data_IF_359554354286
#
_entry.id   IF_359554354286
#
_cell.length_a   1.000
_cell.length_b   1.000
_cell.length_c   1.000
_cell.angle_alpha   90.00
_cell.angle_beta   90.00
_cell.angle_gamma   90.00
#
_symmetry.space_group_name_H-M   'P 1'
#
loop_
_entity.id
_entity.type
_entity.pdbx_description
1 polymer ?
#
# COMPACT_ATOMS: atom_id res chain seq x y z
N UNK A 1 11.30 0.96 7.60
CA UNK A 1 10.69 2.12 6.67
C UNK A 1 9.84 1.71 7.64
N UNK A 2 8.57 3.02 7.36
CA UNK A 2 7.31 3.45 8.10
C UNK A 2 6.83 3.58 6.47
N UNK A 3 5.27 2.56 6.99
CA UNK A 3 4.22 3.05 5.87
C UNK A 3 3.21 2.80 6.35
N UNK A 4 2.29 4.36 5.98
CA UNK A 4 1.12 4.31 6.53
C UNK A 4 -0.08 4.01 5.20
N UNK A 5 -0.87 2.82 5.74
CA UNK A 5 -1.86 2.28 5.33
C UNK A 5 -3.12 2.93 5.49
N UNK A 6 -3.85 3.29 4.55
CA UNK A 6 -5.37 3.86 4.49
C UNK A 6 -6.68 3.51 4.00
N UNK A 7 -7.31 2.79 4.53
CA UNK A 7 -8.70 2.25 4.34
C UNK A 7 -9.99 3.15 4.24
N UNK A 8 -10.00 4.30 3.18
CA UNK A 8 -11.17 5.23 2.69
C UNK A 8 -12.53 4.89 3.53
N UNK A 9 -12.78 3.30 3.19
CA UNK A 9 -14.51 3.06 3.44
C UNK A 9 -14.60 2.82 4.57
N UNK A 10 -13.47 2.48 5.44
CA UNK A 10 -13.78 2.84 7.28
C UNK A 10 -13.07 3.69 7.79
N UNK A 11 -12.13 4.49 7.25
CA UNK A 11 -11.91 5.73 7.63
C UNK A 11 -10.75 5.39 8.34
N UNK A 12 -10.44 3.76 8.60
CA UNK A 12 -9.02 3.50 9.36
C UNK A 12 -7.98 3.73 8.99
N UNK A 13 -6.74 4.04 9.32
CA UNK A 13 -5.59 3.70 9.43
C UNK A 13 -4.57 3.49 9.90
N UNK A 14 -3.28 2.73 9.72
CA UNK A 14 -2.89 2.14 10.35
C UNK A 14 -0.82 2.05 9.89
N UNK A 15 -0.42 2.67 10.83
CA UNK A 15 1.56 2.85 10.09
C UNK A 15 1.82 1.43 10.21
N UNK A 16 2.47 1.12 9.73
CA UNK A 16 3.14 -0.27 9.36
C UNK A 16 4.59 -0.24 9.42
N UNK A 17 5.31 -0.50 10.69
CA UNK A 17 6.83 -0.76 10.25
C UNK A 17 7.69 -1.84 9.73
N UNK A 18 7.83 -1.54 8.29
CA UNK A 18 8.20 -2.70 6.98
C UNK A 18 9.86 -2.43 6.90
N UNK A 19 10.51 -3.48 7.11
CA UNK A 19 12.08 -3.47 7.23
C UNK A 19 12.61 -3.81 6.28
N UNK A 20 11.58 -4.47 5.14
CA UNK A 20 12.51 -5.03 3.73
C UNK A 20 12.27 -3.83 2.61
N UNK A 21 13.06 -3.43 2.53
CA UNK A 21 13.46 -2.05 1.38
C UNK A 21 13.23 -2.82 -0.27
N UNK A 22 13.39 -4.05 -0.22
CA UNK A 22 13.14 -4.70 -1.52
C UNK A 22 11.40 -4.58 -2.03
N UNK A 23 10.69 -4.88 -0.83
CA UNK A 23 9.18 -4.72 -1.17
C UNK A 23 8.94 -3.48 -1.23
N UNK A 24 9.90 -2.38 -0.46
CA UNK A 24 8.72 -1.11 -1.31
C UNK A 24 9.68 -0.37 -2.32
N UNK A 25 10.86 -0.59 -2.87
CA UNK A 25 11.26 -0.34 -3.83
C UNK A 25 10.15 -0.26 -5.28
N UNK A 26 9.61 -1.32 -5.09
CA UNK A 26 8.86 -1.91 -6.30
C UNK A 26 7.75 -0.21 -6.12
N UNK A 27 7.23 0.12 -4.70
CA UNK A 27 6.55 1.00 -4.69
C UNK A 27 7.31 2.67 -4.78
N UNK A 28 8.36 2.70 -4.88
CA UNK A 28 8.68 4.15 -5.09
C UNK A 28 8.65 4.40 -6.55
N UNK A 29 9.01 3.51 -7.40
CA UNK A 29 9.07 3.72 -8.86
C UNK A 29 7.76 4.25 -9.39
N UNK A 30 6.74 3.60 -8.78
CA UNK A 30 5.38 4.13 -9.56
C UNK A 30 5.21 5.01 -9.09
N UNK A 31 4.10 6.30 -9.92
CA UNK A 31 3.26 7.40 -10.08
C UNK A 31 2.91 7.35 -8.50
N UNK A 32 2.25 8.50 -8.23
CA UNK A 32 1.14 9.08 -7.32
C UNK A 32 -0.65 8.12 -8.25
N UNK A 33 -1.03 7.72 -7.57
CA UNK A 33 -2.67 7.38 -7.59
C UNK A 33 -2.47 6.16 -8.88
N UNK A 34 -1.31 5.36 -8.89
CA UNK A 34 -1.33 4.54 -9.61
C UNK A 34 -1.88 3.12 -8.82
N UNK A 35 -2.37 2.72 -9.53
CA UNK A 35 -2.76 1.06 -9.16
C UNK A 35 -1.90 -0.29 -8.93
N UNK A 36 -1.83 -0.84 -7.99
CA UNK A 36 -0.63 -1.73 -7.56
C UNK A 36 -1.14 -2.64 -6.78
N UNK A 37 -1.29 -4.26 -7.57
CA UNK A 37 -1.44 -5.14 -6.79
C UNK A 37 -0.79 -5.45 -5.04
N UNK A 38 -1.31 -5.67 -4.31
CA UNK A 38 -0.67 -5.65 -2.54
C UNK A 38 0.46 -6.78 -2.00
N UNK A 39 -0.01 -7.82 -3.22
CA UNK A 39 0.57 -9.15 -3.43
C UNK A 39 2.01 -8.73 -2.94
N UNK A 40 3.48 -7.54 -3.42
CA UNK A 40 4.46 -7.44 -3.06
C UNK A 40 4.83 -7.39 -2.08
N UNK A 41 3.74 -6.50 -1.21
CA UNK A 41 3.66 -6.04 0.37
C UNK A 41 3.94 -7.65 1.29
N UNK A 42 3.36 -8.95 1.16
CA UNK A 42 2.95 -10.05 2.14
C UNK A 42 1.72 -10.76 1.56
N UNK A 43 1.52 -11.63 2.03
CA UNK A 43 0.57 -13.18 1.44
C UNK A 43 -0.75 -12.57 1.96
N UNK A 44 -0.26 -11.63 3.40
CA UNK A 44 -1.65 -11.06 4.15
C UNK A 44 -2.58 -9.87 3.23
N UNK A 45 -2.18 -9.29 1.94
CA UNK A 45 -2.09 -8.44 1.46
C UNK A 45 -2.43 -8.90 -0.10
N UNK A 46 -2.62 -10.10 -0.22
CA UNK A 46 -3.27 -11.03 -1.14
C UNK A 46 -4.39 -10.61 -1.99
N UNK A 47 -4.70 -10.30 -3.27
CA UNK A 47 -5.99 -9.99 -3.49
C UNK A 47 -6.47 -8.31 -3.16
N UNK A 48 -5.93 -7.37 -2.62
CA UNK A 48 -6.26 -6.10 -2.01
C UNK A 48 -4.97 -5.46 -3.14
N UNK A 49 -5.45 -4.37 -3.82
CA UNK A 49 -4.97 -3.02 -4.83
C UNK A 49 -4.58 -1.99 -3.68
N UNK A 50 -3.72 -1.49 -3.95
CA UNK A 50 -2.98 -0.30 -3.01
C UNK A 50 -2.72 0.75 -4.48
N UNK A 51 -2.86 2.03 -4.11
CA UNK A 51 -2.68 2.94 -4.79
C UNK A 51 -1.43 4.28 -3.72
N UNK A 52 -0.36 5.23 -4.45
CA UNK A 52 0.59 5.52 -3.82
C UNK A 52 -0.27 7.11 -3.60
N UNK A 53 -0.82 7.41 -2.80
CA UNK A 53 -1.01 8.91 -1.68
C UNK A 53 0.01 9.89 -1.59
N UNK A 54 -0.09 10.91 -1.76
CA UNK A 54 1.12 11.84 -1.09
C UNK A 54 0.99 11.95 0.20
N UNK A 55 -0.06 10.93 1.00
CA UNK A 55 0.53 11.39 2.37
C UNK A 55 0.20 9.91 2.87
N UNK A 56 0.55 8.73 1.90
CA UNK A 56 0.72 7.06 2.00
C UNK A 56 0.12 6.30 0.74
N UNK A 57 0.26 5.22 1.44
CA UNK A 57 -0.37 3.65 0.15
C UNK A 57 -2.05 3.65 0.85
N UNK A 58 -2.53 4.40 -0.12
CA UNK A 58 -4.42 3.79 0.15
C UNK A 58 -4.70 2.39 -0.80
N UNK A 59 -5.28 1.93 0.31
CA UNK A 59 -6.12 0.62 -0.07
C UNK A 59 -7.27 0.56 -0.58
N UNK A 60 -7.42 -0.08 -2.07
CA UNK A 60 -8.44 0.05 -2.71
C UNK A 60 -9.02 -1.75 -3.16
N UNK A 61 -10.22 -1.80 -2.00
CA UNK A 61 -10.86 -3.07 -2.55
C UNK A 61 -11.69 -3.09 -3.59
N UNK A 62 -11.16 -3.23 -5.37
CA UNK A 62 -12.17 -3.57 -6.02
C UNK A 62 -12.91 -4.98 -5.75
N UNK A 63 -14.13 -5.76 -6.16
CA UNK A 63 -15.02 -6.51 -6.10
C UNK A 63 -14.93 -7.59 -6.75
#
# INVERSE_FOLDING_TARGET
>A
MKLNISFPATGCQKLIEMDDELKLRTSYEKHVATEVAAHTLGEEWKGYTWAKSVVGMTNRVSP
#
